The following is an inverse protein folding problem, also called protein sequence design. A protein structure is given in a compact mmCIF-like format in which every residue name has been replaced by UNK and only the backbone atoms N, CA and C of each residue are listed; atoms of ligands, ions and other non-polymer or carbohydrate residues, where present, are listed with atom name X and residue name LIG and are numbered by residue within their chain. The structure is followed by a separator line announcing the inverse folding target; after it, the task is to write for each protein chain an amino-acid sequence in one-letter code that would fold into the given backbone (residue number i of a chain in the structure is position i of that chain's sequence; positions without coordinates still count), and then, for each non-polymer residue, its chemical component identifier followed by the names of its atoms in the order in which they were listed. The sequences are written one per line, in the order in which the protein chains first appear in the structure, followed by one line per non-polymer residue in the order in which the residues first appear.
data_IF_479673439513
#
_entry.id   IF_479673439513
#
_cell.length_a   1.000
_cell.length_b   1.000
_cell.length_c   1.000
_cell.angle_alpha   90.00
_cell.angle_beta   90.00
_cell.angle_gamma   90.00
#
_symmetry.space_group_name_H-M   'P 1'
#
loop_
_entity.id
_entity.type
_entity.pdbx_description
1 polymer ?
#
# COMPACT_ATOMS: atom_id res chain seq x y z
N UNK A 1 19.96 20.35 13.55
CA UNK A 1 19.14 20.65 12.29
C UNK A 1 19.80 20.27 10.64
N UNK A 2 20.38 18.91 10.70
CA UNK A 2 20.64 18.97 9.10
C UNK A 2 19.99 18.83 8.15
N UNK A 3 19.18 19.37 6.94
CA UNK A 3 18.54 19.05 5.70
C UNK A 3 19.84 18.44 4.78
N UNK A 4 19.24 16.98 4.67
CA UNK A 4 20.43 16.31 4.09
C UNK A 4 19.17 16.15 2.63
N UNK A 5 20.51 16.51 1.71
CA UNK A 5 19.88 17.09 0.01
C UNK A 5 20.31 15.26 -0.38
N UNK A 6 19.29 14.64 -1.42
CA UNK A 6 19.62 13.81 -1.71
C UNK A 6 20.45 13.38 -2.87
N UNK A 7 21.57 13.08 -3.22
CA UNK A 7 22.12 12.21 -3.46
C UNK A 7 21.60 10.80 -4.19
N UNK A 8 21.08 10.90 -5.07
CA UNK A 8 20.13 9.54 -5.90
C UNK A 8 21.47 8.80 -6.26
N UNK A 9 22.18 7.83 -5.21
CA UNK A 9 22.98 6.55 -4.96
C UNK A 9 22.60 5.70 -5.21
N UNK A 10 23.39 4.88 -6.12
CA UNK A 10 23.78 3.51 -6.18
C UNK A 10 22.72 2.80 -5.19
N UNK A 11 22.13 1.62 -6.48
CA UNK A 11 20.79 0.63 -5.24
C UNK A 11 21.67 -0.83 -4.91
N UNK A 12 23.27 -0.36 -4.40
CA UNK A 12 24.30 -1.87 -4.67
C UNK A 12 24.05 -1.93 -2.84
N UNK A 13 23.52 -1.58 -1.80
CA UNK A 13 23.44 -1.67 -0.45
C UNK A 13 22.97 -2.23 -0.14
N UNK A 14 22.58 -3.49 -0.11
CA UNK A 14 21.86 -4.75 -0.08
C UNK A 14 22.54 -5.53 1.09
N UNK A 15 23.61 -5.81 0.80
CA UNK A 15 24.04 -6.71 1.84
C UNK A 15 24.25 -6.36 3.65
N UNK A 16 24.35 -4.98 3.55
CA UNK A 16 24.47 -4.36 4.98
C UNK A 16 23.89 -4.34 5.96
N UNK A 17 22.23 -4.37 5.69
CA UNK A 17 21.19 -3.99 6.42
C UNK A 17 21.12 -5.77 7.00
N UNK A 18 21.21 -6.61 6.06
CA UNK A 18 20.76 -7.97 7.05
C UNK A 18 21.81 -8.47 7.71
N UNK A 19 23.28 -8.03 7.68
CA UNK A 19 24.23 -7.82 8.67
C UNK A 19 23.91 -7.26 9.87
N UNK A 20 23.24 -5.90 9.86
CA UNK A 20 23.22 -5.50 11.12
C UNK A 20 22.17 -5.31 11.54
N UNK A 21 20.93 -6.16 11.16
CA UNK A 21 19.82 -6.72 11.64
C UNK A 21 20.32 -7.91 12.64
N UNK A 22 21.39 -9.29 11.96
CA UNK A 22 21.43 -10.51 12.45
C UNK A 22 22.48 -9.79 14.04
N UNK A 23 23.22 -8.61 14.06
CA UNK A 23 24.34 -8.21 15.07
C UNK A 23 22.92 -7.88 16.31
N UNK A 24 21.86 -7.15 15.93
CA UNK A 24 20.76 -6.43 16.91
C UNK A 24 19.92 -7.89 17.11
N UNK A 25 19.15 -8.52 16.50
CA UNK A 25 18.67 -9.90 17.03
C UNK A 25 19.47 -10.53 18.11
N UNK A 26 21.12 -10.70 17.78
CA UNK A 26 21.26 -11.37 18.73
C UNK A 26 21.57 -10.99 19.98
N UNK A 27 22.10 -9.56 20.04
CA UNK A 27 22.31 -8.81 21.25
C UNK A 27 20.77 -8.73 21.83
N UNK A 28 19.57 -9.12 21.59
CA UNK A 28 18.44 -9.05 22.02
C UNK A 28 18.08 -10.66 22.43
N UNK A 29 19.03 -11.46 22.21
CA UNK A 29 18.83 -13.05 22.90
C UNK A 29 19.41 -12.65 24.36
N UNK A 30 18.78 -13.94 25.17
CA UNK A 30 19.12 -14.13 27.06
C UNK A 30 20.15 -14.44 26.93
N UNK A 31 20.98 -14.07 27.69
CA UNK A 31 20.43 -12.94 28.95
C UNK A 31 20.66 -11.17 28.50
N UNK A 32 21.04 -10.77 27.47
CA UNK A 32 21.00 -10.04 27.38
C UNK A 32 20.03 -8.65 27.49
N UNK A 33 19.03 -9.48 27.94
CA UNK A 33 17.71 -9.03 27.93
C UNK A 33 16.78 -8.58 26.62
N UNK A 34 15.39 -9.31 26.35
CA UNK A 34 14.32 -9.07 25.04
C UNK A 34 13.78 -7.83 25.68
N UNK A 35 13.25 -6.83 24.99
CA UNK A 35 11.95 -6.44 25.05
C UNK A 35 10.61 -7.23 25.03
N UNK A 36 9.98 -7.60 26.31
CA UNK A 36 9.16 -8.27 26.25
C UNK A 36 7.76 -7.98 25.13
N UNK A 37 7.25 -6.66 25.14
CA UNK A 37 6.90 -6.36 24.25
C UNK A 37 6.62 -4.20 23.75
N UNK A 38 6.23 -4.17 23.00
CA UNK A 38 6.70 -2.45 22.92
C UNK A 38 4.79 -2.19 22.48
N UNK A 39 4.57 -0.87 22.50
CA UNK A 39 3.47 -0.52 22.52
C UNK A 39 3.50 0.31 20.47
N UNK A 40 4.06 0.81 20.23
CA UNK A 40 4.12 1.77 18.78
C UNK A 40 5.24 1.87 18.85
N UNK A 41 5.70 1.54 16.86
CA UNK A 41 6.62 1.91 15.88
C UNK A 41 5.76 2.97 15.33
N UNK A 42 6.84 3.95 14.62
CA UNK A 42 6.34 4.30 13.54
C UNK A 42 7.55 4.98 12.86
N UNK A 43 7.65 4.58 11.52
CA UNK A 43 8.87 5.10 10.98
C UNK A 43 9.51 4.13 9.73
N UNK A 44 10.19 3.94 8.89
CA UNK A 44 10.61 3.45 7.68
C UNK A 44 10.89 2.04 7.69
N UNK A 45 10.15 0.99 6.74
CA UNK A 45 10.55 -0.36 7.27
C UNK A 45 11.75 -1.07 7.50
N UNK A 46 12.96 -0.21 6.59
CA UNK A 46 14.21 -0.35 6.93
C UNK A 46 15.08 -0.16 7.97
N UNK A 47 14.37 1.00 8.77
CA UNK A 47 14.63 1.01 10.33
C UNK A 47 14.31 -0.45 11.24
N UNK A 48 12.95 -0.66 11.24
CA UNK A 48 12.25 -1.51 12.01
C UNK A 48 13.36 -2.79 11.83
N UNK A 49 13.35 -3.02 10.27
CA UNK A 49 14.39 -4.22 9.69
C UNK A 49 16.11 -4.25 10.48
N UNK A 50 16.21 -2.99 10.04
CA UNK A 50 17.55 -2.80 11.09
C UNK A 50 17.83 -2.85 12.32
N UNK A 51 16.69 -2.64 13.24
CA UNK A 51 16.66 -2.65 14.76
C UNK A 51 16.67 -3.87 15.29
N UNK A 52 16.06 -4.81 14.28
CA UNK A 52 15.70 -6.24 14.56
C UNK A 52 15.46 -6.63 15.56
N UNK A 53 14.02 -5.96 15.69
CA UNK A 53 12.84 -6.09 17.40
C UNK A 53 12.54 -7.68 16.95
N UNK A 54 13.05 -8.08 18.09
CA UNK A 54 12.37 -9.71 18.31
C UNK A 54 11.31 -10.03 19.38
N UNK A 55 10.52 -8.80 19.73
CA UNK A 55 8.91 -8.67 20.16
C UNK A 55 8.02 -8.48 19.59
N UNK A 56 6.82 -8.42 20.25
CA UNK A 56 5.72 -8.30 19.58
C UNK A 56 5.59 -6.68 20.06
N UNK A 57 4.66 -6.08 19.10
CA UNK A 57 4.59 -4.30 18.80
C UNK A 57 2.71 -4.03 18.80
N UNK A 58 2.53 -3.75 19.61
CA UNK A 58 0.66 -3.27 19.29
C UNK A 58 0.53 -2.95 18.27
N UNK A 59 1.01 -1.32 17.52
CA UNK A 59 0.63 -0.92 16.60
C UNK A 59 2.10 -0.74 15.69
N UNK A 60 2.06 -0.74 14.78
CA UNK A 60 3.02 -0.30 13.89
C UNK A 60 2.39 0.47 12.54
N UNK A 61 3.09 1.53 12.28
CA UNK A 61 2.80 2.17 10.53
C UNK A 61 4.27 2.46 10.44
N UNK A 62 4.57 2.07 9.23
CA UNK A 62 5.37 1.88 8.17
C UNK A 62 5.55 2.59 7.01
N UNK A 63 6.43 3.70 6.77
CA UNK A 63 6.25 4.32 5.41
C UNK A 63 7.18 3.88 4.71
N UNK A 64 7.65 4.87 3.55
CA UNK A 64 8.45 4.17 2.09
C UNK A 64 8.63 2.90 1.64
N UNK A 65 7.54 2.14 1.47
CA UNK A 65 7.44 0.36 1.02
C UNK A 65 7.59 0.57 -0.20
N UNK A 66 9.25 0.93 -0.95
CA UNK A 66 9.97 0.62 -1.71
C UNK A 66 9.65 -1.33 -2.02
N UNK A 67 9.65 -0.83 -3.66
CA UNK A 67 9.61 -2.69 -3.89
C UNK A 67 10.93 -3.04 -3.68
N UNK A 68 12.13 -2.61 -3.59
CA UNK A 68 13.68 -3.18 -3.22
C UNK A 68 13.69 -3.71 -1.77
N UNK A 69 12.55 -3.31 -1.05
CA UNK A 69 12.74 -3.24 0.35
C UNK A 69 11.74 -4.34 0.81
N UNK A 70 10.77 -4.52 0.07
CA UNK A 70 9.68 -5.66 0.51
C UNK A 70 9.54 -6.81 1.11
N UNK A 71 11.11 -7.20 1.03
CA UNK A 71 11.75 -8.62 1.36
C UNK A 71 12.20 -8.72 3.15
N UNK A 72 12.41 -7.44 3.24
CA UNK A 72 12.08 -6.79 4.71
C UNK A 72 10.56 -6.87 5.75
N UNK A 73 9.77 -7.18 5.04
CA UNK A 73 8.14 -7.16 5.44
C UNK A 73 8.19 -8.25 6.45
N UNK A 74 7.59 -9.32 5.56
CA UNK A 74 8.44 -10.77 6.10
C UNK A 74 8.91 -11.14 7.22
N UNK A 75 9.98 -11.02 7.97
CA UNK A 75 11.00 -11.23 8.89
C UNK A 75 10.48 -9.86 9.96
N UNK A 76 10.32 -8.80 9.36
CA UNK A 76 9.70 -7.77 10.60
C UNK A 76 8.52 -7.87 11.16
N UNK A 77 7.25 -8.29 10.15
CA UNK A 77 5.85 -8.86 10.55
C UNK A 77 5.97 -10.32 11.59
N UNK A 78 6.62 -10.96 11.51
CA UNK A 78 6.62 -12.38 12.24
C UNK A 78 7.33 -12.07 13.18
N UNK A 79 8.42 -11.13 13.39
CA UNK A 79 8.89 -10.34 14.79
C UNK A 79 7.61 -9.69 15.82
N UNK A 80 7.03 -8.34 15.03
CA UNK A 80 6.37 -7.49 15.60
C UNK A 80 4.91 -7.91 16.21
N UNK A 81 4.12 -9.12 14.89
CA UNK A 81 2.98 -9.44 15.31
C UNK A 81 2.42 -8.47 15.94
N UNK A 82 1.87 -7.44 14.70
CA UNK A 82 0.74 -6.08 15.05
C UNK A 82 -0.44 -6.35 15.65
N UNK A 83 -1.15 -5.47 16.29
CA UNK A 83 -2.32 -5.36 16.38
C UNK A 83 -2.85 -4.29 15.36
N UNK A 84 -2.42 -3.37 15.59
CA UNK A 84 -2.97 -2.50 14.01
C UNK A 84 -1.66 -2.03 13.08
N UNK A 85 -1.66 -2.07 11.82
CA UNK A 85 -0.52 -1.88 10.83
C UNK A 85 -1.17 -0.94 9.85
N UNK A 86 -0.41 0.29 9.72
CA UNK A 86 -0.54 1.10 8.78
C UNK A 86 0.63 0.90 7.70
N UNK A 87 0.71 0.75 6.59
CA UNK A 87 1.20 0.75 5.45
C UNK A 87 1.09 2.29 4.54
N UNK A 88 1.95 3.33 4.90
CA UNK A 88 1.88 4.02 3.77
C UNK A 88 2.92 4.01 2.61
N UNK A 89 2.66 5.10 1.43
CA UNK A 89 3.16 4.89 0.36
C UNK A 89 3.95 3.64 -0.46
N UNK A 90 3.45 2.53 -0.31
CA UNK A 90 3.53 1.56 -0.74
C UNK A 90 3.62 1.35 -2.23
N UNK A 91 4.84 1.50 -3.01
CA UNK A 91 5.18 1.69 -4.21
C UNK A 91 5.41 0.34 -4.95
N UNK A 92 4.68 0.15 -6.48
CA UNK A 92 5.15 -0.79 -7.25
C UNK A 92 4.15 -2.24 -7.28
N UNK A 93 2.92 -1.88 -7.76
CA UNK A 93 2.05 -3.27 -7.79
C UNK A 93 2.30 -4.37 -8.66
N UNK A 94 3.31 -4.18 -9.60
CA UNK A 94 4.15 -5.16 -10.63
C UNK A 94 4.95 -5.85 -10.26
N UNK A 95 5.10 -6.22 -8.86
CA UNK A 95 5.37 -7.68 -7.91
C UNK A 95 4.54 -8.46 -8.64
N UNK A 96 4.66 -9.83 -8.76
CA UNK A 96 3.65 -11.12 -8.98
C UNK A 96 2.56 -11.04 -7.46
N UNK A 97 1.34 -10.90 -7.89
CA UNK A 97 0.44 -10.67 -6.83
C UNK A 97 0.68 -11.98 -5.73
N UNK A 98 1.05 -12.97 -6.58
CA UNK A 98 1.09 -13.95 -5.20
C UNK A 98 2.49 -14.20 -3.86
N UNK A 99 3.48 -12.55 -4.25
CA UNK A 99 4.06 -12.95 -3.55
C UNK A 99 3.82 -11.17 -2.19
N UNK A 100 3.30 -10.23 -3.05
CA UNK A 100 3.07 -9.19 -2.86
C UNK A 100 2.61 -8.75 -1.43
N UNK A 101 1.79 -9.80 -0.72
CA UNK A 101 1.36 -9.97 0.42
C UNK A 101 1.75 -11.24 1.23
N UNK A 102 2.38 -12.00 1.19
CA UNK A 102 2.95 -13.03 1.95
C UNK A 102 3.60 -12.40 3.05
N UNK A 103 3.52 -11.38 3.43
CA UNK A 103 4.77 -11.16 5.18
C UNK A 103 3.26 -11.08 6.03
N UNK A 104 1.86 -11.07 5.33
CA UNK A 104 1.13 -10.89 6.40
C UNK A 104 0.20 -13.10 6.58
N UNK A 105 0.58 -13.60 5.75
CA UNK A 105 0.71 -15.01 5.68
C UNK A 105 1.36 -15.58 6.89
N UNK A 106 1.02 -16.55 8.01
CA UNK A 106 1.47 -17.30 9.21
C UNK A 106 1.43 -16.49 10.29
N UNK A 107 2.79 -15.96 10.89
CA UNK A 107 3.22 -15.25 11.90
C UNK A 107 3.28 -13.79 12.22
N UNK A 108 3.21 -13.24 10.84
CA UNK A 108 2.89 -11.77 10.66
C UNK A 108 1.06 -11.17 10.67
N UNK A 109 0.59 -11.82 10.03
CA UNK A 109 -1.03 -11.63 9.85
C UNK A 109 -1.52 -12.35 11.67
N UNK A 110 -0.77 -13.42 12.59
CA UNK A 110 -1.98 -13.91 13.46
C UNK A 110 -2.19 -12.88 14.21
N UNK A 111 -1.89 -11.96 14.29
CA UNK A 111 -2.77 -10.81 15.73
C UNK A 111 -3.37 -9.92 14.80
N UNK A 112 -3.56 -9.71 13.54
CA UNK A 112 -3.58 -8.35 13.28
C UNK A 112 -5.52 -8.53 12.93
N UNK A 113 -6.10 -6.88 13.60
CA UNK A 113 -7.04 -6.95 13.66
C UNK A 113 -7.35 -5.87 12.95
N UNK A 114 -6.27 -4.59 12.76
CA UNK A 114 -6.53 -3.91 11.86
C UNK A 114 -5.58 -3.51 10.88
N UNK A 115 -6.07 -3.24 9.51
CA UNK A 115 -5.20 -2.89 8.60
C UNK A 115 -5.54 -2.01 7.68
N UNK A 116 -4.64 -0.88 7.26
CA UNK A 116 -4.92 0.12 6.40
C UNK A 116 -3.03 -0.20 5.37
N UNK A 117 -3.71 0.64 4.21
CA UNK A 117 -2.75 0.36 3.13
C UNK A 117 -2.85 1.16 2.09
N UNK A 118 -2.09 2.03 2.09
CA UNK A 118 -1.91 3.15 0.76
C UNK A 118 -0.81 2.81 -0.47
N UNK A 119 -2.05 2.08 -1.34
CA UNK A 119 -1.05 1.77 -2.35
C UNK A 119 -0.99 2.81 -3.64
N UNK A 120 0.17 3.14 -4.56
CA UNK A 120 0.42 3.56 -5.48
C UNK A 120 0.92 2.68 -6.81
N UNK A 121 0.21 3.24 -7.35
CA UNK A 121 0.71 2.43 -8.51
C UNK A 121 1.39 3.41 -9.45
N UNK A 122 2.79 3.18 -9.64
CA UNK A 122 3.83 3.88 -10.88
C UNK A 122 4.12 3.53 -12.42
N UNK A 123 4.52 3.99 -13.08
CA UNK A 123 4.80 3.99 -14.98
C UNK A 123 4.82 2.19 -14.96
N UNK A 124 5.85 1.28 -13.98
CA UNK A 124 5.57 -0.06 -14.31
C UNK A 124 4.45 -0.55 -14.01
N UNK A 125 3.75 -0.42 -13.67
CA UNK A 125 2.80 -1.40 -12.83
C UNK A 125 1.40 -0.83 -13.85
N UNK A 126 1.56 -0.64 -15.42
CA UNK A 126 0.87 -0.09 -16.02
C UNK A 126 -0.22 -1.07 -16.80
N UNK A 127 0.60 -2.35 -16.37
CA UNK A 127 -0.07 -3.89 -16.99
C UNK A 127 -0.17 -4.53 -15.75
N UNK A 128 -0.67 -4.12 -14.69
CA UNK A 128 -1.06 -4.61 -13.22
C UNK A 128 -2.71 -5.15 -13.90
N UNK A 129 -2.97 -6.55 -12.87
CA UNK A 129 -4.31 -6.77 -12.79
C UNK A 129 -4.88 -6.52 -11.46
N UNK A 130 -5.34 -5.29 -11.11
CA UNK A 130 -5.62 -5.43 -9.88
C UNK A 130 -6.92 -6.32 -9.43
N UNK A 131 -7.82 -6.56 -9.94
CA UNK A 131 -8.67 -7.75 -9.54
C UNK A 131 -7.55 -8.93 -8.78
N UNK A 132 -6.47 -9.24 -9.35
CA UNK A 132 -5.38 -10.12 -9.32
C UNK A 132 -4.82 -9.90 -7.72
N UNK A 133 -4.43 -8.70 -7.62
CA UNK A 133 -3.66 -7.64 -6.43
C UNK A 133 -4.78 -7.81 -5.33
N UNK A 134 -5.85 -7.41 -5.24
CA UNK A 134 -7.10 -7.76 -3.95
C UNK A 134 -7.23 -9.44 -3.68
N UNK A 135 -7.41 -10.24 -4.77
CA UNK A 135 -7.58 -11.38 -4.26
C UNK A 135 -6.31 -11.87 -3.74
N UNK A 136 -5.06 -11.62 -4.15
CA UNK A 136 -3.47 -12.41 -3.13
C UNK A 136 -3.66 -11.65 -1.73
N UNK A 137 -4.34 -10.35 -2.26
CA UNK A 137 -4.35 -9.77 -0.28
C UNK A 137 -5.28 -10.16 0.55
N UNK A 138 -6.65 -10.67 -0.39
CA UNK A 138 -7.84 -11.30 0.37
C UNK A 138 -7.40 -13.43 0.87
N UNK A 139 -6.47 -13.46 -0.03
CA UNK A 139 -6.33 -14.78 0.53
C UNK A 139 -4.79 -14.73 1.59
N UNK A 140 -4.35 -14.00 1.65
CA UNK A 140 -3.33 -13.61 2.35
C UNK A 140 -3.53 -13.08 4.17
N UNK A 141 -5.12 -12.52 3.43
CA UNK A 141 -5.25 -11.95 5.16
C UNK A 141 -6.56 -13.16 5.62
N UNK A 142 -6.70 -14.60 4.85
CA UNK A 142 -8.03 -15.12 5.43
C UNK A 142 -7.82 -15.54 6.67
N UNK A 143 -6.69 -15.75 7.21
CA UNK A 143 -6.48 -16.79 8.65
C UNK A 143 -6.35 -15.29 9.72
N UNK A 144 -6.23 -14.14 8.89
CA UNK A 144 -6.49 -12.84 10.26
C UNK A 144 -7.45 -12.55 11.00
N UNK A 145 -7.21 -12.45 12.01
CA UNK A 145 -8.15 -12.33 13.20
C UNK A 145 -8.78 -11.04 13.14
N UNK A 146 -9.07 -10.63 11.33
CA UNK A 146 -8.97 -8.55 11.01
C UNK A 146 -10.46 -8.36 11.39
N UNK A 147 -10.43 -7.28 12.20
CA UNK A 147 -11.73 -6.69 12.25
C UNK A 147 -12.13 -5.18 11.23
N UNK A 148 -11.09 -4.45 10.94
CA UNK A 148 -11.16 -3.27 9.96
C UNK A 148 -10.21 -3.50 9.01
N UNK A 149 -10.36 -2.88 7.59
CA UNK A 149 -9.72 -3.18 6.57
C UNK A 149 -9.73 -1.43 5.50
N UNK A 150 -8.81 -1.05 5.37
CA UNK A 150 -9.06 -0.10 5.35
C UNK A 150 -7.79 0.06 3.90
N UNK A 151 -8.39 -0.06 2.61
CA UNK A 151 -7.33 0.17 1.07
C UNK A 151 -7.29 1.42 0.35
N UNK A 152 -6.57 2.18 0.51
CA UNK A 152 -6.60 3.89 -0.86
C UNK A 152 -6.01 3.14 -1.84
N UNK A 153 -6.30 3.20 -3.22
CA UNK A 153 -5.22 2.77 -4.43
C UNK A 153 -5.32 3.98 -5.31
N UNK A 154 -3.95 4.60 -5.58
CA UNK A 154 -3.93 5.73 -6.18
C UNK A 154 -3.54 5.19 -7.48
N UNK A 155 -3.97 5.48 -8.82
CA UNK A 155 -3.68 5.10 -9.87
C UNK A 155 -3.04 6.56 -10.82
N UNK A 156 -3.68 7.94 -10.09
CA UNK A 156 -3.42 9.26 -10.45
C UNK A 156 -1.92 9.10 -11.77
N UNK A 157 -1.25 8.91 -10.97
CA UNK A 157 0.47 8.92 -11.89
C UNK A 157 0.28 8.62 -12.91
N UNK A 158 -0.69 7.68 -13.39
CA UNK A 158 -0.67 6.66 -14.91
C UNK A 158 -1.46 6.92 -15.92
N UNK A 159 -2.34 8.37 -15.44
CA UNK A 159 -2.89 9.18 -16.12
C UNK A 159 -2.01 9.62 -17.57
N UNK A 160 -1.98 9.24 -18.61
CA UNK A 160 -1.14 10.00 -19.64
C UNK A 160 -1.47 10.54 -20.71
N UNK A 161 -2.91 11.47 -20.01
CA UNK A 161 -3.24 12.72 -20.40
C UNK A 161 -1.63 13.63 -20.11
N UNK A 162 -1.47 14.13 -20.90
CA UNK A 162 -0.43 15.66 -21.16
C UNK A 162 -1.34 16.86 -19.87
N UNK A 163 -0.91 17.01 -18.76
CA UNK A 163 -0.95 17.96 -17.78
C UNK A 163 -1.60 17.26 -16.58
N UNK A 164 -2.05 16.10 -16.14
CA UNK A 164 -3.09 15.75 -15.45
C UNK A 164 -2.13 15.16 -13.92
N UNK A 165 -0.71 14.90 -14.24
CA UNK A 165 0.61 14.60 -13.17
C UNK A 165 -0.31 15.97 -12.07
N UNK A 166 -0.17 15.82 -10.92
CA UNK A 166 -0.82 16.75 -10.01
C UNK A 166 0.68 18.28 -10.11
N UNK A 167 2.24 17.35 -10.33
CA UNK A 167 3.05 17.90 -10.62
C UNK A 167 3.03 19.19 -11.96
N UNK A 168 2.79 18.33 -12.94
CA UNK A 168 2.60 19.35 -14.45
C UNK A 168 1.67 20.53 -14.32
N UNK A 169 0.93 19.90 -13.67
CA UNK A 169 -0.49 21.58 -13.42
C UNK A 169 0.22 22.40 -12.78
N UNK A 170 0.56 22.24 -11.14
CA UNK A 170 1.71 22.76 -10.73
C UNK A 170 2.57 23.82 -11.17
N UNK A 171 3.55 22.91 -12.08
CA UNK A 171 4.64 23.70 -12.68
C UNK A 171 3.85 24.80 -13.55
N UNK A 172 3.05 23.87 -14.59
CA UNK A 172 2.30 24.74 -15.13
C UNK A 172 1.55 26.46 -14.67
N UNK A 173 1.10 26.11 -13.59
CA UNK A 173 0.38 27.47 -12.75
C UNK A 173 1.47 28.60 -12.37
N UNK A 174 3.11 28.03 -11.64
CA UNK A 174 4.00 28.48 -11.18
C UNK A 174 4.54 29.49 -12.58
N UNK A 175 4.62 28.95 -14.15
CA UNK A 175 5.02 29.18 -14.87
C UNK A 175 4.24 29.83 -15.85
N UNK A 176 3.37 30.37 -15.48
CA UNK A 176 1.98 30.68 -16.53
C UNK A 176 1.32 30.68 -17.37
N UNK A 177 1.58 29.21 -18.06
CA UNK A 177 1.85 28.39 -19.21
C UNK A 177 0.28 28.13 -19.37
N UNK A 178 -0.32 28.01 -20.83
CA UNK A 178 -1.73 27.72 -21.20
C UNK A 178 -2.14 26.02 -20.88
N UNK A 179 -3.27 26.26 -20.44
CA UNK A 179 -3.42 24.68 -20.52
C UNK A 179 -3.55 23.78 -21.92
N UNK A 180 -2.95 22.83 -21.67
CA UNK A 180 -3.33 22.12 -23.36
C UNK A 180 -4.71 21.67 -24.10
N UNK A 181 -4.85 21.88 -24.96
CA UNK A 181 -6.21 21.17 -25.27
C UNK A 181 -6.10 19.79 -25.20
N UNK A 182 -8.09 19.97 -24.59
CA UNK A 182 -8.40 18.63 -24.03
C UNK A 182 -7.88 17.82 -25.42
N UNK A 183 -7.36 16.81 -24.78
CA UNK A 183 -7.01 15.43 -25.50
C UNK A 183 -8.62 14.35 -26.12
N UNK A 184 -8.39 14.35 -26.89
CA UNK A 184 -9.26 13.30 -27.52
C UNK A 184 -9.51 11.75 -26.84
N UNK A 185 -10.25 11.41 -25.71
CA UNK A 185 -9.91 9.95 -25.38
C UNK A 185 -9.89 8.95 -26.26
N UNK A 186 -10.16 8.98 -27.34
CA UNK A 186 -9.37 7.69 -28.67
C UNK A 186 -7.83 7.83 -28.53
N UNK A 187 -7.50 9.38 -28.53
CA UNK A 187 -5.71 9.25 -28.61
C UNK A 187 -5.35 8.64 -27.17
N UNK A 188 -6.14 8.61 -26.03
CA UNK A 188 -5.30 7.77 -25.10
C UNK A 188 -6.27 6.59 -24.05
N UNK A 189 -6.04 5.75 -25.44
CA UNK A 189 -6.78 4.14 -24.50
C UNK A 189 -6.63 4.26 -23.71
N UNK A 190 -7.18 3.43 -22.42
CA UNK A 190 -6.69 2.87 -20.87
C UNK A 190 -6.01 1.63 -20.94
N UNK A 191 -4.76 1.95 -20.07
CA UNK A 191 -3.91 1.06 -19.91
C UNK A 191 -4.95 0.34 -19.11
N UNK A 192 -4.05 -1.18 -18.73
CA UNK A 192 -4.81 -2.41 -18.22
C UNK A 192 -4.75 -2.55 -17.02
N UNK A 193 -3.80 -1.58 -16.13
CA UNK A 193 -4.39 -1.25 -14.60
C UNK A 193 -5.61 -0.26 -14.49
N UNK A 194 -6.02 0.55 -15.64
CA UNK A 194 -7.27 1.54 -15.38
C UNK A 194 -8.18 0.79 -15.70
N UNK A 195 -8.46 -0.59 -16.53
CA UNK A 195 -9.11 -0.97 -17.11
C UNK A 195 -9.82 -1.73 -16.13
N UNK A 196 -9.01 -2.91 -15.46
CA UNK A 196 -8.83 -3.71 -14.62
C UNK A 196 -9.26 -2.75 -13.27
N UNK A 197 -8.94 -1.75 -12.98
CA UNK A 197 -9.33 -1.02 -11.61
C UNK A 197 -10.91 -0.26 -12.20
N UNK A 198 -11.22 0.05 -13.40
CA UNK A 198 -12.80 0.30 -13.76
C UNK A 198 -13.93 -1.04 -13.61
N UNK A 199 -13.26 -1.86 -13.85
CA UNK A 199 -14.33 -3.57 -14.52
C UNK A 199 -13.99 -3.76 -12.99
N UNK A 200 -13.19 -3.88 -11.79
CA UNK A 200 -13.39 -4.44 -10.64
C UNK A 200 -14.53 -4.23 -10.25
N UNK A 201 -15.43 -5.89 -9.63
CA UNK A 201 -16.61 -5.63 -8.76
C UNK A 201 -15.75 -5.42 -7.52
N UNK A 202 -15.60 -3.68 -6.63
CA UNK A 202 -15.36 -3.66 -5.04
C UNK A 202 -16.06 -4.19 -4.64
N UNK A 203 -17.89 -4.03 -4.74
CA UNK A 203 -19.27 -4.70 -3.72
C UNK A 203 -19.24 -6.26 -3.47
N UNK A 204 -18.62 -7.09 -4.49
CA UNK A 204 -18.92 -8.43 -4.84
C UNK A 204 -17.36 -8.29 -4.05
N UNK A 205 -16.08 -8.00 -4.20
CA UNK A 205 -14.96 -8.42 -3.47
C UNK A 205 -15.45 -8.23 -2.30
N UNK A 206 -15.37 -7.04 -1.60
CA UNK A 206 -15.98 -6.85 -0.11
C UNK A 206 -16.73 -7.85 0.42
N UNK A 207 -18.25 -8.25 -0.18
CA UNK A 207 -18.71 -9.34 0.47
C UNK A 207 -18.11 -10.67 0.50
N UNK A 208 -17.36 -10.69 -0.74
CA UNK A 208 -16.15 -12.47 -0.45
C UNK A 208 -15.50 -12.22 0.42
N UNK A 209 -14.58 -10.93 0.53
CA UNK A 209 -13.74 -10.36 2.15
C UNK A 209 -14.29 -10.80 3.58
N UNK A 210 -15.40 -10.48 3.96
CA UNK A 210 -16.36 -10.41 4.46
C UNK A 210 -16.82 -11.91 4.76
N UNK A 211 -16.91 -12.83 4.27
CA UNK A 211 -17.61 -14.32 3.94
C UNK A 211 -16.21 -15.21 4.52
N UNK A 212 -14.98 -14.59 4.01
CA UNK A 212 -13.64 -15.10 4.33
C UNK A 212 -12.88 -15.15 5.55
N UNK A 213 -13.40 -13.73 6.00
CA UNK A 213 -12.93 -13.56 7.67
C UNK A 213 -14.37 -13.06 8.30
N UNK A 214 -14.72 -13.74 8.45
CA UNK A 214 -15.85 -13.66 9.49
C UNK A 214 -15.70 -12.61 10.72
N UNK A 215 -14.61 -12.07 11.08
CA UNK A 215 -14.00 -11.09 12.19
C UNK A 215 -14.31 -9.96 12.04
N UNK A 216 -14.12 -9.54 10.42
CA UNK A 216 -14.28 -8.38 9.42
C UNK A 216 -15.59 -7.13 10.04
N UNK A 217 -15.75 -6.15 10.40
CA UNK A 217 -16.62 -5.05 11.10
C UNK A 217 -16.90 -4.23 9.78
N UNK A 218 -16.14 -3.51 9.25
CA UNK A 218 -15.99 -2.46 8.77
C UNK A 218 -14.46 -3.00 7.79
N UNK A 219 -14.95 -2.60 6.59
CA UNK A 219 -13.89 -2.34 4.97
C UNK A 219 -14.08 -0.93 4.67
N UNK A 220 -13.23 -0.45 3.89
CA UNK A 220 -13.36 0.43 3.18
C UNK A 220 -11.92 0.29 1.97
N UNK A 221 -12.71 0.48 0.52
CA UNK A 221 -11.69 0.31 -0.20
C UNK A 221 -12.09 1.78 -1.46
N UNK A 222 -11.01 2.02 -1.66
CA UNK A 222 -10.95 3.39 -2.12
C UNK A 222 -10.07 3.09 -3.64
N UNK A 223 -10.36 3.53 -4.92
CA UNK A 223 -9.09 3.65 -6.02
C UNK A 223 -9.74 4.96 -6.53
N UNK A 224 -8.77 5.48 -6.67
CA UNK A 224 -9.04 6.98 -6.91
C UNK A 224 -7.51 6.99 -8.23
N UNK A 225 -7.91 8.04 -9.70
CA UNK A 225 -7.07 8.26 -10.55
C UNK A 225 -7.75 7.26 -11.76
N UNK A 226 -8.84 7.07 -11.78
CA UNK A 226 -9.46 6.84 -13.18
C UNK A 226 -10.10 7.93 -13.78
N UNK A 227 -9.11 8.82 -14.36
CA UNK A 227 -8.92 9.80 -15.16
C UNK A 227 -10.20 11.12 -13.91
N UNK A 228 -9.39 11.37 -13.62
CA UNK A 228 -9.79 12.07 -11.76
C UNK A 228 -11.13 11.66 -11.67
N UNK A 229 -11.62 10.50 -11.43
CA UNK A 229 -12.90 10.32 -10.68
C UNK A 229 -12.01 9.15 -9.65
N UNK A 230 -13.11 8.93 -8.93
CA UNK A 230 -12.71 7.96 -7.53
C UNK A 230 -13.95 6.86 -7.85
N UNK A 231 -13.56 5.29 -7.09
CA UNK A 231 -14.53 4.80 -7.25
C UNK A 231 -14.26 4.05 -5.24
N UNK A 232 -15.11 4.40 -4.77
CA UNK A 232 -14.94 3.85 -3.26
C UNK A 232 -16.45 2.56 -2.63
N UNK A 233 -16.38 1.60 -1.96
CA UNK A 233 -16.71 0.86 -1.35
C UNK A 233 -16.85 0.75 0.22
N UNK A 234 -17.48 0.99 0.99
CA UNK A 234 -17.50 0.83 2.51
C UNK A 234 -18.36 -0.49 2.98
N UNK A 235 -18.14 -1.32 3.79
CA UNK A 235 -18.96 -2.32 4.66
C UNK A 235 -19.27 -1.77 5.57
N UNK A 236 -20.58 -1.83 6.06
CA UNK A 236 -21.13 -1.58 7.64
C UNK A 236 -21.56 -1.79 7.95
N UNK A 237 -22.31 -2.87 9.08
CA UNK A 237 -22.75 -3.46 9.35
C UNK A 237 -23.68 -4.52 8.70
N UNK A 238 -22.45 -5.43 7.89
CA UNK A 238 -22.68 -6.71 6.90
C UNK A 238 -23.30 -5.97 5.28
N UNK A 239 -23.64 -4.42 5.34
CA UNK A 239 -23.48 -4.28 4.07
C UNK A 239 -22.88 -3.45 3.28
N UNK A 240 -22.61 -3.60 1.80
CA UNK A 240 -22.17 -2.91 1.19
C UNK A 240 -22.24 -1.41 0.40
N UNK A 241 -21.98 -0.27 0.77
CA UNK A 241 -22.46 0.66 0.06
C UNK A 241 -21.23 1.41 -0.89
N UNK A 242 -21.97 1.31 -2.24
CA UNK A 242 -20.40 2.06 -3.54
C UNK A 242 -20.74 3.34 -3.23
N UNK A 243 -20.07 4.13 -3.29
CA UNK A 243 -20.20 5.35 -3.48
C UNK A 243 -19.22 5.44 -5.11
N UNK A 244 -19.60 6.48 -5.83
CA UNK A 244 -18.62 6.85 -7.09
C UNK A 244 -18.76 8.37 -7.11
N UNK A 245 -17.56 8.88 -7.70
CA UNK A 245 -17.67 10.03 -8.05
C UNK A 245 -16.96 10.03 -9.74
N UNK A 246 -18.00 10.86 -10.09
CA UNK A 246 -17.26 10.92 -11.77
C UNK A 246 -16.41 11.93 -11.75
N UNK A 247 -15.83 12.71 -12.78
CA UNK A 247 -15.39 13.95 -12.96
C UNK A 247 -16.26 14.95 -12.74
N UNK A 248 -16.67 15.85 -12.29
CA UNK A 248 -17.22 16.90 -12.40
C UNK A 248 -16.54 18.00 -13.77
N UNK A 249 -17.15 17.38 -15.24
CA UNK A 249 -16.44 18.66 -15.69
C UNK A 249 -16.59 20.05 -15.79
N UNK A 250 -15.09 20.78 -15.53
CA UNK A 250 -14.98 21.99 -14.75
C UNK A 250 -16.07 22.86 -15.70
N UNK A 251 -17.13 23.87 -15.31
CA UNK A 251 -18.01 24.34 -16.25
C UNK A 251 -16.88 25.53 -16.58
N UNK A 252 -16.61 25.65 -17.69
CA UNK A 252 -16.55 26.45 -18.73
C UNK A 252 -17.25 27.92 -19.16
#
# INVERSE_FOLDING_TARGET
MHTGEGEAGDTTDSPHYGSQRYKNVVAQTPPNGAWRELEEFAGALVDLYILGVTCPIDRVQLGALRRDHRYMLDPVLSYARPRHLILYDWQGLSESPATAFLAFQGRGGSRLESLRVDLWALEEDADVDVAAIMESLMSSLAHAPLRSLSIDMSIDILDPQPDHSSHARMLREFLGSPSPPPVDPQDCPLLLVERSADEFDMADYVRRFARLVPTLRQTTIRISGLRGGWRRVKLKDGEAMLEVAAHSPSRT
#
